data_IF_955082923801
#
_entry.id   IF_955082923801
#
_cell.length_a   1.000
_cell.length_b   1.000
_cell.length_c   1.000
_cell.angle_alpha   90.00
_cell.angle_beta   90.00
_cell.angle_gamma   90.00
#
_symmetry.space_group_name_H-M   'P 1'
#
loop_
_entity.id
_entity.type
_entity.pdbx_description
1 polymer ?
#
# COMPACT_ATOMS: atom_id res chain seq x y z
N UNK A 1 6.94 13.03 -23.63
CA UNK A 1 5.34 13.37 -23.91
C UNK A 1 4.85 11.72 -23.66
N UNK A 2 5.19 10.72 -24.51
CA UNK A 2 4.74 9.16 -24.26
C UNK A 2 5.01 8.71 -23.25
N UNK A 3 6.69 8.66 -22.64
CA UNK A 3 7.02 8.09 -21.59
C UNK A 3 6.22 9.00 -20.38
N UNK A 4 5.85 9.98 -20.67
CA UNK A 4 4.87 10.85 -19.26
C UNK A 4 3.84 10.42 -19.54
N UNK A 5 2.97 10.08 -20.65
CA UNK A 5 1.44 9.49 -20.13
C UNK A 5 1.47 8.19 -19.68
N UNK A 6 2.36 7.46 -20.53
CA UNK A 6 2.68 5.45 -19.36
C UNK A 6 2.74 6.00 -18.43
N UNK A 7 4.15 5.92 -17.76
CA UNK A 7 3.98 6.72 -16.45
C UNK A 7 2.80 7.31 -15.34
N UNK A 8 2.26 8.06 -16.04
CA UNK A 8 0.55 8.33 -15.58
C UNK A 8 -0.22 7.15 -15.57
N UNK A 9 -0.04 6.83 -16.43
CA UNK A 9 -1.23 5.74 -16.45
C UNK A 9 -1.12 4.59 -15.44
N UNK A 10 0.38 4.46 -15.53
CA UNK A 10 1.11 3.18 -14.64
C UNK A 10 1.03 3.31 -13.28
N UNK A 11 0.72 5.04 -12.96
CA UNK A 11 0.83 5.48 -11.29
C UNK A 11 -0.54 5.20 -11.13
N UNK A 12 -1.42 5.23 -12.05
CA UNK A 12 -2.49 5.34 -11.86
C UNK A 12 -3.41 3.83 -11.61
N UNK A 13 -2.66 3.00 -11.83
CA UNK A 13 -2.74 1.67 -12.24
C UNK A 13 -2.49 0.66 -10.92
N UNK A 14 -0.82 1.42 -10.77
CA UNK A 14 -0.73 0.96 -9.17
C UNK A 14 -1.22 1.50 -8.38
N UNK A 15 -1.67 3.00 -8.18
CA UNK A 15 -2.58 2.79 -7.14
C UNK A 15 -3.83 2.20 -7.01
N UNK A 16 -4.31 2.15 -8.06
CA UNK A 16 -5.68 1.73 -7.80
C UNK A 16 -5.34 0.27 -7.00
N UNK A 17 -4.31 -0.45 -7.57
CA UNK A 17 -3.88 -2.11 -7.31
C UNK A 17 -3.47 -1.67 -6.00
N UNK A 18 -3.34 -1.04 -4.99
CA UNK A 18 -2.37 -0.96 -4.04
C UNK A 18 -4.27 -0.65 -2.89
N UNK A 19 -5.04 0.30 -3.59
CA UNK A 19 -6.79 0.36 -3.20
C UNK A 19 -7.57 -1.07 -3.36
N UNK A 20 -7.54 -1.56 -4.57
CA UNK A 20 -7.75 -3.13 -4.57
C UNK A 20 -7.52 -4.34 -3.66
N UNK A 21 -6.01 -3.55 -3.13
CA UNK A 21 -5.90 -4.84 -2.10
C UNK A 21 -6.48 -5.38 -0.99
N UNK A 22 -6.55 -3.47 -0.53
CA UNK A 22 -7.15 -3.14 0.62
C UNK A 22 -8.61 -3.77 0.46
N UNK A 23 -9.07 -3.65 -0.63
CA UNK A 23 -10.66 -4.54 -0.77
C UNK A 23 -10.70 -5.72 0.04
N UNK A 24 -9.31 -6.44 -1.68
CA UNK A 24 -9.26 -8.08 -0.79
C UNK A 24 -9.39 -8.10 -0.06
N UNK A 25 -8.80 -7.54 1.36
CA UNK A 25 -8.45 -7.88 2.60
C UNK A 25 -9.33 -7.33 3.22
N UNK A 26 -10.04 -6.18 2.82
CA UNK A 26 -11.51 -5.76 3.74
C UNK A 26 -12.39 -6.92 3.49
N UNK A 27 -12.73 -7.26 2.05
CA UNK A 27 -13.71 -8.54 2.18
C UNK A 27 -13.56 -9.60 2.84
N UNK A 28 -12.48 -9.87 2.68
CA UNK A 28 -11.87 -11.34 3.28
C UNK A 28 -11.78 -12.04 2.02
N UNK A 29 -11.36 -11.56 0.80
CA UNK A 29 -10.86 -12.47 -0.45
C UNK A 29 -9.41 -12.56 -0.16
N UNK A 30 -8.48 -12.45 0.46
CA UNK A 30 -6.77 -12.48 0.07
C UNK A 30 -6.78 -14.02 0.14
N UNK A 31 -7.49 -15.38 0.10
CA UNK A 31 -6.92 -16.74 0.10
C UNK A 31 -8.52 -16.73 -0.89
N UNK A 32 -9.60 -16.29 -1.55
CA UNK A 32 -10.60 -16.97 -2.19
C UNK A 32 -10.24 -17.93 -2.90
N UNK A 33 -9.08 -17.56 -4.18
CA UNK A 33 -8.31 -17.99 -4.90
C UNK A 33 -7.40 -19.47 -4.35
N UNK A 34 -7.06 -19.10 -3.08
CA UNK A 34 -6.10 -19.86 -2.52
C UNK A 34 -4.66 -19.70 -2.28
N UNK A 35 -3.84 -20.36 -1.97
CA UNK A 35 -2.21 -19.95 -2.31
C UNK A 35 -1.79 -20.19 -3.71
N UNK A 36 -2.84 -20.49 -4.54
CA UNK A 36 -2.64 -20.83 -5.95
C UNK A 36 -1.94 -19.56 -6.75
N UNK A 37 -0.38 -19.25 -7.12
CA UNK A 37 0.25 -18.87 -7.64
C UNK A 37 0.62 -19.41 -8.91
N UNK A 38 0.83 -18.75 -10.44
CA UNK A 38 -0.26 -18.01 -10.78
C UNK A 38 -1.94 -18.62 -10.59
N UNK A 39 -3.03 -17.97 -10.30
CA UNK A 39 -4.35 -18.75 -10.68
C UNK A 39 -4.64 -18.05 -11.85
N UNK A 40 -4.80 -19.08 -13.02
CA UNK A 40 -4.97 -18.76 -14.27
C UNK A 40 -6.46 -19.18 -14.76
N UNK A 41 -6.69 -20.22 -14.37
CA UNK A 41 -8.12 -20.91 -14.72
C UNK A 41 -9.60 -19.99 -14.54
N UNK A 42 -9.83 -19.37 -15.49
CA UNK A 42 -11.27 -19.04 -15.52
C UNK A 42 -11.44 -17.47 -14.73
N UNK A 43 -9.88 -16.96 -15.03
CA UNK A 43 -9.82 -15.20 -14.11
C UNK A 43 -10.66 -14.32 -14.48
N UNK A 44 -10.60 -13.98 -16.00
CA UNK A 44 -11.71 -13.30 -16.68
C UNK A 44 -13.34 -13.09 -16.25
N UNK A 45 -13.40 -14.91 -15.83
CA UNK A 45 -14.97 -15.32 -15.65
C UNK A 45 -15.17 -14.73 -13.89
N UNK A 46 -14.20 -14.99 -13.10
CA UNK A 46 -13.91 -14.70 -12.30
C UNK A 46 -14.22 -13.06 -12.07
N UNK A 47 -13.03 -12.87 -12.42
CA UNK A 47 -12.94 -10.85 -12.57
C UNK A 47 -14.45 -10.46 -12.82
N UNK A 48 -15.48 -10.97 -13.99
CA UNK A 48 -16.65 -10.45 -14.33
C UNK A 48 -17.70 -10.27 -13.22
N UNK A 49 -17.50 -11.72 -12.34
CA UNK A 49 -18.32 -11.84 -11.18
C UNK A 49 -18.01 -11.11 -9.63
N UNK A 50 -17.33 -10.11 -10.40
CA UNK A 50 -16.98 -8.92 -9.45
C UNK A 50 -16.11 -9.95 -8.10
N UNK A 51 -15.46 -10.57 -8.19
CA UNK A 51 -14.15 -11.34 -7.36
C UNK A 51 -13.00 -9.58 -7.04
N UNK A 52 -12.74 -9.53 -6.16
CA UNK A 52 -11.78 -8.45 -5.55
C UNK A 52 -10.51 -8.89 -5.98
N UNK A 53 -10.55 -10.03 -5.52
CA UNK A 53 -8.79 -11.02 -5.68
C UNK A 53 -8.24 -11.40 -7.20
N UNK A 54 -9.63 -11.50 -8.33
CA UNK A 54 -9.17 -11.59 -9.36
C UNK A 54 -8.80 -9.66 -10.54
N UNK A 55 -9.82 -9.38 -9.62
CA UNK A 55 -9.96 -8.11 -9.94
C UNK A 55 -8.01 -7.80 -9.96
N UNK A 56 -7.57 -7.62 -8.88
CA UNK A 56 -6.78 -7.32 -8.36
C UNK A 56 -5.35 -7.80 -9.04
N UNK A 57 -5.30 -9.19 -8.66
CA UNK A 57 -4.29 -9.91 -9.90
C UNK A 57 -4.36 -9.45 -11.16
N UNK A 58 -5.65 -9.67 -11.70
CA UNK A 58 -5.42 -8.78 -13.50
C UNK A 58 -5.11 -7.33 -13.46
N UNK A 59 -5.13 -6.32 -12.69
CA UNK A 59 -4.40 -4.77 -12.51
C UNK A 59 -2.68 -5.40 -12.30
N UNK A 60 -2.48 -5.44 -10.84
CA UNK A 60 -1.23 -6.21 -10.66
C UNK A 60 0.05 -6.84 -12.22
N UNK A 61 -1.24 -7.11 -12.94
CA UNK A 61 -0.19 -7.86 -14.24
C UNK A 61 -0.11 -7.28 -15.19
N UNK A 62 -1.06 -6.26 -15.31
CA UNK A 62 -1.19 -4.80 -16.34
C UNK A 62 -0.43 -3.89 -15.96
N UNK A 63 -0.05 -3.86 -14.60
CA UNK A 63 1.61 -3.00 -14.16
C UNK A 63 2.54 -3.59 -14.30
N UNK A 64 2.81 -4.94 -14.02
CA UNK A 64 3.85 -5.69 -15.18
C UNK A 64 4.27 -5.35 -16.21
N UNK A 65 3.28 -5.84 -17.12
CA UNK A 65 3.56 -5.47 -18.52
C UNK A 65 3.73 -4.08 -18.60
N UNK A 66 3.15 -3.00 -18.28
CA UNK A 66 3.05 -1.41 -18.94
C UNK A 66 4.36 -1.02 -17.84
N UNK A 67 5.07 -1.57 -16.69
CA UNK A 67 6.18 -1.34 -16.13
C UNK A 67 7.73 -1.62 -17.17
N UNK A 68 7.40 -2.79 -17.96
CA UNK A 68 8.27 -3.91 -18.60
C UNK A 68 8.47 -2.84 -20.08
N UNK A 69 7.49 -2.17 -20.40
CA UNK A 69 7.02 -1.53 -21.03
C UNK A 69 7.55 -0.29 -21.59
N UNK A 70 7.54 0.78 -20.32
CA UNK A 70 8.15 1.53 -20.10
C UNK A 70 9.82 1.64 -19.69
N UNK A 71 10.08 0.09 -19.27
CA UNK A 71 11.35 0.24 -19.13
C UNK A 71 12.37 -0.08 -20.36
N UNK A 72 12.05 -0.85 -21.66
CA UNK A 72 12.42 -1.25 -23.24
C UNK A 72 12.17 0.21 -23.43
N UNK A 73 11.31 0.84 -23.71
CA UNK A 73 10.91 2.34 -24.03
C UNK A 73 11.89 3.18 -23.36
N UNK A 74 12.30 3.54 -22.34
CA UNK A 74 13.25 4.56 -22.07
C UNK A 74 13.87 3.68 -21.16
N UNK A 75 14.87 2.77 -20.92
CA UNK A 75 15.78 2.68 -20.19
C UNK A 75 16.49 3.33 -19.82
N UNK A 76 16.26 3.56 -18.52
CA UNK A 76 16.95 4.19 -16.87
C UNK A 76 16.82 4.21 -15.82
N UNK A 77 17.73 4.35 -15.24
CA UNK A 77 17.73 4.50 -13.45
C UNK A 77 16.52 4.16 -12.85
N UNK A 78 15.47 5.39 -13.08
CA UNK A 78 13.91 5.58 -12.89
C UNK A 78 13.46 4.43 -13.20
N UNK A 79 13.71 3.76 -14.60
CA UNK A 79 12.70 2.83 -14.91
C UNK A 79 13.18 1.57 -14.21
N UNK A 80 14.40 1.38 -14.05
CA UNK A 80 14.85 0.23 -13.97
C UNK A 80 14.67 0.06 -12.36
N UNK A 81 14.42 1.24 -11.02
CA UNK A 81 14.07 0.83 -10.18
C UNK A 81 11.93 0.73 -9.80
N UNK A 82 11.85 1.23 -11.00
CA UNK A 82 10.16 1.15 -10.97
C UNK A 82 9.62 -0.68 -11.19
N UNK A 83 10.25 -0.87 -12.36
CA UNK A 83 10.78 -2.18 -12.62
C UNK A 83 10.90 -2.73 -11.67
N UNK A 84 11.95 -2.97 -11.04
CA UNK A 84 12.70 -3.64 -10.15
C UNK A 84 11.43 -3.57 -8.84
N UNK A 85 10.50 -2.42 -8.16
CA UNK A 85 9.78 -2.53 -7.55
C UNK A 85 8.58 -3.15 -7.40
N UNK A 86 8.36 -3.24 -8.92
CA UNK A 86 7.08 -4.25 -9.31
C UNK A 86 7.28 -5.96 -9.33
N UNK A 87 8.88 -6.16 -9.59
CA UNK A 87 8.81 -7.55 -9.09
C UNK A 87 8.85 -7.91 -8.14
N UNK A 88 9.76 -7.10 -7.20
CA UNK A 88 9.32 -7.48 -5.85
C UNK A 88 8.19 -7.61 -5.11
N UNK A 89 7.12 -6.52 -5.62
CA UNK A 89 5.66 -5.90 -4.97
C UNK A 89 5.17 -7.50 -5.91
N UNK A 90 5.43 -8.53 -6.84
CA UNK A 90 4.93 -9.53 -7.35
C UNK A 90 5.61 -10.74 -6.35
N UNK A 91 6.64 -11.00 -6.08
CA UNK A 91 7.38 -11.41 -4.98
C UNK A 91 7.07 -11.57 -3.64
N UNK A 92 6.34 -10.58 -3.34
CA UNK A 92 6.39 -10.43 -1.96
C UNK A 92 4.69 -10.45 -1.91
N UNK A 93 3.80 -9.94 -2.90
CA UNK A 93 2.62 -10.77 -2.58
C UNK A 93 1.94 -12.17 -2.93
N UNK A 94 3.11 -12.70 -3.56
CA UNK A 94 2.65 -14.53 -3.32
C UNK A 94 3.06 -14.36 -1.96
N UNK A 95 4.42 -14.03 -0.84
CA UNK A 95 4.74 -14.32 0.30
C UNK A 95 3.62 -13.85 1.17
N UNK A 96 2.78 -12.90 1.18
CA UNK A 96 1.68 -12.05 1.41
C UNK A 96 0.02 -13.48 1.44
N UNK A 97 0.13 -14.11 0.59
CA UNK A 97 -1.07 -15.06 0.45
C UNK A 97 -0.02 -16.02 2.00
N UNK A 98 0.76 -16.49 1.83
CA UNK A 98 1.94 -17.34 2.88
C UNK A 98 1.61 -16.61 4.36
N UNK A 99 1.57 -15.24 4.12
CA UNK A 99 1.72 -14.75 5.54
C UNK A 99 -0.03 -14.68 6.10
N UNK A 100 -0.77 -14.32 5.10
CA UNK A 100 -2.67 -14.43 5.79
C UNK A 100 -3.23 -15.71 5.53
N UNK A 101 -2.42 -16.84 5.13
CA UNK A 101 -2.39 -18.25 5.55
C UNK A 101 -1.66 -18.98 6.45
N UNK A 102 -0.69 -17.80 7.37
CA UNK A 102 0.05 -17.68 8.43
C UNK A 102 0.84 -18.63 8.47
N UNK A 103 1.67 -18.73 7.53
CA UNK A 103 2.72 -19.73 6.92
C UNK A 103 3.93 -19.12 6.83
N UNK A 104 3.71 -17.70 6.85
CA UNK A 104 4.86 -16.71 6.87
C UNK A 104 4.88 -15.71 7.95
N UNK A 105 6.24 -14.96 8.09
CA UNK A 105 5.90 -13.87 9.17
C UNK A 105 5.51 -12.33 8.74
N UNK A 106 4.41 -11.36 9.23
CA UNK A 106 4.06 -10.47 8.86
C UNK A 106 4.75 -9.42 8.64
N UNK A 107 6.08 -9.63 8.78
CA UNK A 107 6.62 -8.33 7.70
C UNK A 107 7.08 -8.42 6.59
N UNK A 108 7.00 -9.66 5.93
CA UNK A 108 6.94 -9.77 4.49
C UNK A 108 5.19 -8.76 4.15
N UNK A 109 4.39 -8.80 4.36
CA UNK A 109 3.24 -7.76 3.81
C UNK A 109 3.65 -6.57 4.25
N UNK A 110 4.24 -6.07 5.03
CA UNK A 110 5.10 -4.53 5.63
C UNK A 110 6.02 -4.10 4.37
N UNK A 111 7.11 -5.09 3.83
CA UNK A 111 7.63 -5.13 3.30
C UNK A 111 7.07 -5.09 1.21
N UNK A 112 6.35 -5.65 1.02
CA UNK A 112 4.94 -5.72 0.42
C UNK A 112 4.11 -4.38 0.16
N UNK A 113 4.20 -3.60 0.95
CA UNK A 113 3.43 -2.45 0.89
C UNK A 113 4.31 -2.02 0.45
N UNK A 114 5.67 -1.62 1.06
CA UNK A 114 7.03 -0.36 1.07
C UNK A 114 7.28 -0.81 -0.74
N UNK A 115 7.21 -1.79 -1.32
CA UNK A 115 7.09 -2.16 -3.00
C UNK A 115 5.89 -2.01 -4.11
N UNK A 116 4.93 -2.08 -3.16
CA UNK A 116 3.97 -1.23 -4.05
C UNK A 116 3.38 0.30 -3.79
N UNK A 117 3.89 0.75 -2.65
CA UNK A 117 4.51 2.02 -2.82
C UNK A 117 5.06 3.06 -3.70
N UNK A 118 6.09 2.16 -3.57
CA UNK A 118 7.46 2.34 -4.28
C UNK A 118 7.25 2.43 -5.58
N UNK A 119 6.47 1.45 -6.27
CA UNK A 119 6.11 1.28 -7.69
C UNK A 119 5.55 2.72 -7.85
N UNK A 120 4.05 2.70 -7.09
CA UNK A 120 3.40 4.03 -7.32
C UNK A 120 4.08 5.52 -7.20
N UNK A 121 4.68 5.67 -6.40
CA UNK A 121 5.66 6.42 -6.25
C UNK A 121 6.38 7.22 -7.89
N UNK A 122 7.28 6.35 -7.73
CA UNK A 122 8.56 6.19 -9.07
C UNK A 122 7.88 6.49 -10.25
N UNK A 123 6.04 5.79 -10.86
CA UNK A 123 5.59 6.12 -12.33
C UNK A 123 5.28 7.54 -11.74
N UNK A 124 4.43 8.14 -10.68
CA UNK A 124 4.09 9.19 -10.66
C UNK A 124 5.24 10.31 -10.61
N UNK A 125 5.77 9.93 -9.81
CA UNK A 125 7.26 11.26 -10.03
C UNK A 125 7.99 11.32 -11.51
N UNK A 126 7.95 10.33 -12.17
CA UNK A 126 8.20 10.20 -13.26
C UNK A 126 7.60 10.87 -14.51
N UNK A 127 6.26 10.88 -14.18
CA UNK A 127 4.90 11.48 -14.76
C UNK A 127 5.25 13.39 -14.77
N UNK A 128 5.46 13.28 -13.41
CA UNK A 128 5.61 15.19 -12.91
C UNK A 128 6.43 15.37 -13.32
N UNK A 129 7.72 14.96 -13.20
CA UNK A 129 9.10 15.50 -13.99
C UNK A 129 9.02 16.04 -15.92
N UNK A 130 7.92 14.76 -16.44
CA UNK A 130 7.53 14.78 -17.64
C UNK A 130 6.72 15.78 -17.92
N UNK A 131 6.31 16.31 -16.83
CA UNK A 131 5.26 17.84 -17.23
C UNK A 131 6.03 18.47 -16.62
N UNK A 132 7.42 18.74 -16.25
CA UNK A 132 7.72 19.83 -15.77
C UNK A 132 6.75 20.65 -14.29
N UNK A 133 6.57 19.26 -13.91
CA UNK A 133 6.06 19.64 -12.15
C UNK A 133 6.64 19.71 -11.44
N UNK A 134 7.33 18.58 -11.50
CA UNK A 134 8.74 18.01 -9.76
C UNK A 134 9.95 18.44 -11.01
N UNK A 135 10.78 19.12 -10.44
CA UNK A 135 12.13 19.39 -10.89
C UNK A 135 13.24 18.70 -9.77
N UNK A 136 13.19 18.21 -8.31
CA UNK A 136 13.79 17.22 -7.55
C UNK A 136 14.45 16.42 -8.23
N UNK A 137 15.58 15.66 -7.97
CA UNK A 137 16.08 14.42 -8.06
C UNK A 137 14.79 13.39 -7.76
N UNK A 138 14.42 12.29 -8.54
CA UNK A 138 13.65 11.49 -7.79
C UNK A 138 14.26 10.55 -6.92
N UNK A 139 15.25 10.18 -6.92
CA UNK A 139 16.14 9.24 -6.02
C UNK A 139 16.59 10.06 -5.01
N UNK A 140 16.96 11.28 -5.17
CA UNK A 140 16.73 12.36 -3.66
C UNK A 140 15.48 11.89 -2.62
N UNK A 141 14.40 12.04 -3.71
CA UNK A 141 12.72 11.89 -2.83
C UNK A 141 13.00 10.78 -2.30
N UNK A 142 12.97 10.08 -3.07
CA UNK A 142 13.38 8.66 -2.66
C UNK A 142 14.07 8.42 -1.32
N UNK A 143 15.12 8.85 -1.48
CA UNK A 143 15.99 8.25 0.07
C UNK A 143 15.44 9.51 1.30
N UNK A 144 15.01 10.60 0.93
CA UNK A 144 14.67 11.24 2.05
C UNK A 144 12.89 10.83 2.68
N UNK A 145 12.02 10.14 1.68
CA UNK A 145 11.00 9.64 1.88
C UNK A 145 11.30 8.31 2.71
N UNK A 146 12.58 7.99 3.38
CA UNK A 146 13.30 7.02 4.31
C UNK A 146 13.82 7.30 5.81
N UNK A 147 13.93 9.04 5.36
CA UNK A 147 15.08 9.50 6.23
C UNK A 147 14.23 10.22 6.98
N UNK A 148 14.44 10.00 8.92
CA UNK A 148 13.50 11.52 9.38
C UNK A 148 13.60 12.46 9.06
N UNK A 149 13.08 12.99 9.06
CA UNK A 149 11.81 13.35 9.52
C UNK A 149 10.45 12.16 8.81
N UNK A 150 10.42 11.75 7.68
CA UNK A 150 9.53 11.06 6.58
C UNK A 150 9.26 10.23 6.96
N UNK A 151 8.76 9.38 8.26
CA UNK A 151 8.51 8.17 8.45
C UNK A 151 7.24 7.90 7.85
N UNK A 152 6.96 8.08 6.94
CA UNK A 152 5.78 7.68 6.13
C UNK A 152 6.08 6.03 5.89
N UNK A 153 7.52 5.64 5.05
CA UNK A 153 7.31 4.39 4.70
C UNK A 153 7.30 3.35 5.63
N UNK A 154 7.70 3.94 7.22
CA UNK A 154 7.77 2.95 8.24
C UNK A 154 6.17 3.18 8.57
N UNK A 155 5.66 3.79 8.30
CA UNK A 155 3.70 4.00 8.80
C UNK A 155 3.56 2.91 7.90
N UNK A 156 3.88 3.09 6.45
CA UNK A 156 2.99 1.95 5.49
C UNK A 156 3.37 0.77 5.94
N UNK A 157 4.73 0.30 6.25
CA UNK A 157 5.30 -1.01 6.60
C UNK A 157 4.59 -1.56 7.63
N UNK A 158 4.51 -0.74 8.93
CA UNK A 158 3.76 -1.14 9.99
C UNK A 158 2.36 -1.07 9.67
N UNK A 159 1.73 -0.36 8.91
CA UNK A 159 0.30 -0.84 8.46
C UNK A 159 0.24 -2.66 7.73
N UNK A 160 0.76 -2.26 7.09
CA UNK A 160 1.24 -4.31 6.35
C UNK A 160 1.33 -4.92 7.44
N UNK A 161 2.15 -5.02 8.62
CA UNK A 161 2.85 -5.76 9.69
C UNK A 161 1.58 -5.86 11.00
N UNK A 162 0.47 -4.73 10.82
CA UNK A 162 -0.72 -5.11 11.69
C UNK A 162 -1.49 -5.75 10.76
N UNK A 163 -1.73 -5.57 9.08
CA UNK A 163 -2.88 -6.64 8.57
C UNK A 163 -1.58 -8.41 8.86
N UNK A 164 -0.84 -8.34 8.77
CA UNK A 164 -0.34 -9.72 8.44
C UNK A 164 -0.45 -10.26 9.88
N UNK A 165 0.18 -9.54 10.52
CA UNK A 165 -0.18 -10.28 12.20
C UNK A 165 -1.73 -10.42 12.13
N UNK A 166 -2.46 -9.70 11.43
CA UNK A 166 -4.07 -10.21 12.29
C UNK A 166 -4.43 -11.24 10.96
N UNK A 167 -3.85 -12.07 10.27
CA UNK A 167 -3.95 -13.20 9.13
C UNK A 167 -5.34 -13.18 8.86
N UNK A 168 -6.26 -11.96 8.52
CA UNK A 168 -7.43 -11.84 8.38
C UNK A 168 -8.30 -12.43 9.36
N UNK A 169 -8.21 -12.85 10.43
CA UNK A 169 -9.04 -13.51 11.36
C UNK A 169 -9.07 -13.50 12.93
N UNK A 170 -8.01 -12.66 13.08
CA UNK A 170 -7.82 -11.96 14.27
C UNK A 170 -8.78 -10.81 14.89
N UNK A 171 -8.95 -10.48 15.89
CA UNK A 171 -8.97 -9.00 16.04
C UNK A 171 -8.64 -8.75 16.40
N UNK A 172 -8.14 -6.86 16.25
CA UNK A 172 -6.84 -6.00 16.84
C UNK A 172 -6.95 -6.40 18.39
N UNK A 173 -8.41 -5.83 18.99
CA UNK A 173 -8.82 -6.18 20.20
C UNK A 173 -8.49 -4.82 21.10
N UNK A 174 -9.25 -4.12 22.16
CA UNK A 174 -8.75 -3.19 22.99
C UNK A 174 -7.66 -3.55 23.84
N UNK A 175 -6.57 -2.50 24.32
CA UNK A 175 -5.39 -2.90 25.07
C UNK A 175 -5.60 -3.04 26.33
N UNK A 176 -6.62 -2.65 26.41
CA UNK A 176 -7.16 -3.33 28.19
C UNK A 176 -7.86 -4.20 27.93
N UNK A 177 -8.71 -4.77 27.20
CA UNK A 177 -9.64 -5.65 27.30
C UNK A 177 -8.29 -7.68 28.05
N UNK A 178 -8.86 -8.09 28.92
CA UNK A 178 -8.11 -9.28 29.20
C UNK A 178 -8.98 -10.29 28.94
N UNK A 179 -8.96 -10.60 27.32
CA UNK A 179 -9.57 -11.57 26.77
C UNK A 179 -8.56 -12.26 26.61
N UNK A 180 -9.13 -13.59 26.53
CA UNK A 180 -7.99 -15.13 26.00
C UNK A 180 -7.98 -14.97 24.27
N UNK A 181 -8.87 -13.96 24.31
CA UNK A 181 -8.81 -14.09 22.17
C UNK A 181 -7.33 -12.98 22.14
N UNK A 182 -7.03 -12.24 22.95
CA UNK A 182 -5.89 -11.61 23.04
C UNK A 182 -4.37 -11.93 21.77
N UNK A 183 -4.46 -11.57 21.27
CA UNK A 183 -2.63 -11.43 20.04
C UNK A 183 -2.31 -10.30 20.53
N UNK A 184 -1.06 -10.80 21.44
CA UNK A 184 -0.25 -9.45 22.00
C UNK A 184 0.57 -9.07 20.99
N UNK A 185 1.16 -9.89 19.95
CA UNK A 185 2.15 -9.17 19.16
C UNK A 185 1.35 -8.05 18.15
N UNK A 186 -0.11 -8.70 17.68
CA UNK A 186 -1.01 -7.84 16.86
C UNK A 186 -1.33 -6.50 17.77
N UNK A 187 -1.56 -6.68 19.41
CA UNK A 187 -1.71 -5.21 19.36
C UNK A 187 -0.43 -3.95 19.84
N UNK A 188 0.87 -4.97 20.20
CA UNK A 188 2.13 -4.44 19.81
C UNK A 188 2.27 -3.61 18.25
N UNK A 189 2.09 -4.28 17.25
CA UNK A 189 2.21 -3.92 16.14
C UNK A 189 1.18 -2.40 15.77
N UNK A 190 0.19 -2.76 16.59
CA UNK A 190 -0.83 -1.88 16.26
C UNK A 190 -0.31 -0.46 16.76
N UNK A 191 0.25 -0.84 18.38
CA UNK A 191 0.74 0.86 18.91
C UNK A 191 1.48 1.10 18.58
N UNK A 192 2.69 0.64 17.97
CA UNK A 192 3.89 1.10 17.14
C UNK A 192 3.59 1.74 15.82
N UNK A 193 2.92 1.01 14.78
CA UNK A 193 2.10 2.06 14.02
C UNK A 193 1.29 3.34 14.24
N UNK A 194 0.74 3.39 15.67
CA UNK A 194 -0.14 4.52 16.06
C UNK A 194 0.69 5.57 16.46
N UNK A 195 2.00 4.90 16.78
CA UNK A 195 3.04 6.06 17.47
C UNK A 195 3.92 6.47 16.38
N UNK A 196 4.25 5.64 15.54
CA UNK A 196 4.37 5.82 13.78
C UNK A 196 3.98 7.08 13.30
N UNK A 197 2.37 6.95 12.87
CA UNK A 197 1.57 7.97 12.80
C UNK A 197 1.93 9.52 12.80
N UNK A 198 1.30 9.19 14.67
CA UNK A 198 2.03 10.43 15.45
C UNK A 198 3.16 11.17 15.51
N UNK A 199 4.35 10.36 15.20
CA UNK A 199 5.43 10.88 15.29
C UNK A 199 5.47 11.72 13.44
N UNK A 200 4.76 11.04 12.73
CA UNK A 200 4.69 11.80 11.46
C UNK A 200 3.61 13.04 10.94
N UNK A 201 2.89 12.56 11.93
CA UNK A 201 1.70 14.00 12.14
C UNK A 201 2.64 15.33 12.86
N UNK A 202 3.27 15.01 13.58
CA UNK A 202 4.32 15.98 14.72
C UNK A 202 5.11 16.38 13.41
N UNK A 203 5.74 15.88 12.53
CA UNK A 203 6.58 15.95 11.84
C UNK A 203 6.05 17.05 10.54
N UNK A 204 4.82 16.67 10.16
CA UNK A 204 3.75 17.51 9.05
C UNK A 204 3.87 18.67 9.45
N UNK A 205 3.57 18.99 11.28
CA UNK A 205 3.02 20.02 11.55
C UNK A 205 4.68 21.28 11.97
N UNK A 206 5.34 20.53 11.63
CA UNK A 206 6.89 21.09 12.11
C UNK A 206 7.54 21.84 10.59
N UNK A 207 6.91 20.69 9.27
CA UNK A 207 7.57 21.19 8.16
C UNK A 207 6.20 21.88 7.16
N UNK A 208 5.00 22.19 7.88
CA UNK A 208 3.90 23.30 7.81
C UNK A 208 3.59 22.11 6.53
N UNK A 209 3.31 21.23 6.12
CA UNK A 209 2.73 20.32 5.24
C UNK A 209 1.30 20.10 5.39
N UNK A 210 0.44 21.65 5.21
CA UNK A 210 -1.21 21.35 5.66
C UNK A 210 -1.38 20.57 4.74
N UNK A 211 -1.28 20.35 3.65
CA UNK A 211 -2.71 19.45 2.37
C UNK A 211 -2.16 18.07 3.01
N UNK A 212 -0.60 17.55 3.36
CA UNK A 212 -0.55 16.15 3.78
C UNK A 212 -1.21 15.98 4.83
N UNK A 213 -0.85 17.11 5.69
CA UNK A 213 -1.56 17.02 7.21
C UNK A 213 -3.25 16.76 7.22
N UNK A 214 -4.14 17.54 6.45
CA UNK A 214 -5.37 17.36 6.15
C UNK A 214 -5.59 16.30 5.67
N UNK A 215 -4.96 15.38 4.75
CA UNK A 215 -5.24 14.24 4.45
C UNK A 215 -5.11 13.11 5.84
N UNK A 216 -3.88 13.41 6.34
CA UNK A 216 -3.16 12.55 7.42
C UNK A 216 -4.02 12.64 8.46
N UNK A 217 -4.90 13.43 8.57
CA UNK A 217 -6.18 13.44 9.93
C UNK A 217 -7.22 12.80 9.43
N UNK A 218 -7.76 13.08 8.02
CA UNK A 218 -8.49 11.75 7.05
C UNK A 218 -8.34 10.36 7.58
N UNK A 219 -6.95 9.86 6.91
CA UNK A 219 -6.22 8.48 7.33
C UNK A 219 -6.50 8.60 9.08
N UNK A 220 -6.43 9.34 9.42
CA UNK A 220 -6.42 8.80 11.11
C UNK A 220 -7.60 8.44 11.14
N UNK A 221 -8.87 9.51 10.96
CA UNK A 221 -10.25 8.63 11.46
C UNK A 221 -10.64 7.51 10.48
N UNK A 222 -9.94 7.32 9.49
CA UNK A 222 -10.20 5.80 8.36
C UNK A 222 -9.92 4.50 9.43
N UNK A 223 -8.48 5.02 9.41
CA UNK A 223 -7.72 3.92 10.30
C UNK A 223 -8.51 3.74 11.83
N UNK A 224 -8.70 4.61 12.74
CA UNK A 224 -9.82 4.22 13.37
C UNK A 224 -11.30 3.50 13.34
N UNK A 225 -11.52 3.36 11.75
CA UNK A 225 -12.37 3.17 11.52
C UNK A 225 -12.29 1.84 11.30
N UNK A 226 -11.11 1.18 10.75
CA UNK A 226 -10.33 -0.10 10.71
C UNK A 226 -10.47 -0.86 11.32
N UNK A 227 -10.13 -0.21 12.78
CA UNK A 227 -9.80 -0.65 13.63
C UNK A 227 -10.99 -1.14 14.50
N UNK A 228 -12.05 -0.29 14.69
CA UNK A 228 -13.48 -0.94 14.75
C UNK A 228 -13.97 -2.24 14.38
N UNK A 229 -13.69 -1.46 12.37
CA UNK A 229 -14.68 -2.55 11.79
C UNK A 229 -13.86 -3.71 11.95
N UNK A 230 -12.89 -3.93 12.07
CA UNK A 230 -12.13 -5.03 12.63
C UNK A 230 -12.45 -6.01 13.68
N UNK A 231 -12.61 -5.12 14.69
CA UNK A 231 -12.81 -5.62 16.36
C UNK A 231 -14.65 -6.00 16.16
N UNK A 232 -15.56 -5.56 15.44
CA UNK A 232 -17.02 -6.22 15.10
C UNK A 232 -17.04 -7.16 13.91
N UNK A 233 -16.01 -7.48 13.12
CA UNK A 233 -15.98 -8.67 12.18
C UNK A 233 -14.41 -8.47 11.60
N UNK A 234 -13.60 -9.38 12.04
CA UNK A 234 -12.12 -9.36 12.13
C UNK A 234 -12.06 -10.30 10.95
N UNK A 235 -13.18 -11.41 9.89
CA UNK A 235 -12.94 -12.37 8.75
C UNK A 235 -13.80 -11.01 7.70
N UNK A 236 -14.06 -9.92 7.73
CA UNK A 236 -14.54 -8.82 7.17
C UNK A 236 -14.75 -7.52 7.61
N UNK A 237 -13.78 -6.90 7.65
CA UNK A 237 -13.96 -5.39 8.41
C UNK A 237 -14.51 -4.51 6.92
N UNK A 238 -14.50 -4.87 5.58
CA UNK A 238 -15.51 -4.04 4.78
C UNK A 238 -14.83 -3.18 4.00
N UNK A 239 -15.22 -1.79 3.71
CA UNK A 239 -14.98 -1.30 2.85
C UNK A 239 -13.69 -0.04 3.22
N UNK A 240 -13.78 -0.07 4.52
CA UNK A 240 -12.90 0.85 5.12
C UNK A 240 -11.31 0.27 5.22
N UNK A 241 -10.94 -0.61 4.97
CA UNK A 241 -9.50 -1.09 4.71
C UNK A 241 -9.49 -0.46 3.12
N UNK A 242 -10.14 -0.56 2.06
CA UNK A 242 -9.78 -0.16 0.79
C UNK A 242 -9.71 1.37 1.19
N UNK A 243 -10.67 1.61 2.06
CA UNK A 243 -10.63 3.37 2.18
C UNK A 243 -9.50 4.09 2.53
N UNK A 244 -8.90 3.48 3.65
CA UNK A 244 -7.60 3.68 4.37
C UNK A 244 -6.63 3.30 3.60
N UNK A 245 -6.19 2.35 2.72
CA UNK A 245 -5.00 2.36 1.77
C UNK A 245 -5.48 3.41 0.04
N UNK A 246 -6.85 4.09 0.05
CA UNK A 246 -7.17 5.54 -0.80
C UNK A 246 -6.45 6.39 -0.04
N UNK A 247 -6.82 7.06 0.73
CA UNK A 247 -6.35 7.45 1.63
C UNK A 247 -4.90 8.10 2.02
N UNK A 248 -4.45 7.34 2.69
CA UNK A 248 -2.73 6.81 2.44
C UNK A 248 -2.28 7.15 1.05
N UNK A 249 -2.95 6.81 0.16
CA UNK A 249 -2.19 7.21 -1.64
C UNK A 249 -2.37 8.98 -1.49
N UNK A 250 -3.48 9.33 -0.85
CA UNK A 250 -3.53 10.75 -1.29
C UNK A 250 -3.02 11.15 -0.18
N UNK A 251 -2.34 10.84 1.25
CA UNK A 251 -1.14 11.02 1.56
C UNK A 251 0.21 10.92 1.09
N UNK A 252 0.32 10.40 0.98
CA UNK A 252 1.16 10.21 -0.15
C UNK A 252 1.68 11.19 -1.96
N UNK A 253 0.77 11.22 -2.49
CA UNK A 253 0.80 12.39 -3.16
C UNK A 253 0.60 13.90 -2.64
N UNK A 254 0.02 13.89 -1.54
CA UNK A 254 -0.24 15.30 -0.84
C UNK A 254 1.58 15.82 -0.54
N UNK A 255 2.08 14.36 0.45
CA UNK A 255 3.37 14.98 0.23
C UNK A 255 4.27 15.01 -0.61
N UNK A 256 4.07 14.81 -1.48
CA UNK A 256 4.99 14.99 -3.36
C UNK A 256 4.30 16.20 -3.49
N UNK A 257 3.12 16.53 -3.28
CA UNK A 257 3.06 18.18 -3.91
C UNK A 257 3.34 19.17 -2.86
N UNK A 258 3.22 18.79 -1.68
CA UNK A 258 3.77 19.43 -0.61
C UNK A 258 5.77 20.18 -1.14
N UNK A 259 5.92 19.32 -1.19
CA UNK A 259 7.87 18.97 -1.70
C UNK A 259 8.20 19.60 -2.78
N UNK A 260 7.24 20.42 -3.78
CA UNK A 260 7.22 21.00 -5.24
C UNK A 260 7.08 22.40 -4.08
N UNK A 261 5.87 22.92 -3.68
CA UNK A 261 5.93 24.24 -3.29
C UNK A 261 7.06 24.72 -2.38
#
# INVERSE_FOLDING_TARGET
MIITYLAGIESLLAGTTIVFGGVVEGYGYGLSLGTNWPYTKDMLQVAAKRDPEAIHRILATLVGILSLAILIIHPSLISIIGFVAVVFTALLGMATLYVLAGKLPSIFQGFHDIAAYTTFVTYFLLMLQGLNIFKLSILSFLIDAIIPPHFLYFVIFMGGVVTGTRRMRLKIGKVWEKSQERNIWLQIAWVIHGIAALIFIIALVLLHYWLTLAFTAIELVVGLWVWDSSNRNSLKPGISVGLHQLFSILVVVAIILNSIS
#
